data_IF_216677152924
#
_entry.id   IF_216677152924
#
_cell.length_a   1.000
_cell.length_b   1.000
_cell.length_c   1.000
_cell.angle_alpha   90.00
_cell.angle_beta   90.00
_cell.angle_gamma   90.00
#
_symmetry.space_group_name_H-M   'P 1'
#
loop_
_entity.id
_entity.type
_entity.pdbx_description
1 polymer ?
#
# COMPACT_ATOMS: atom_id res chain seq x y z
N UNK A 1 7.70 -32.06 14.84
CA UNK A 1 8.01 -30.72 14.35
C UNK A 1 6.74 -30.12 13.67
N UNK A 2 5.70 -29.69 14.52
CA UNK A 2 4.63 -29.39 14.33
C UNK A 2 5.17 -27.85 13.58
N UNK A 3 5.49 -27.75 12.52
CA UNK A 3 5.23 -26.20 11.58
C UNK A 3 4.04 -25.88 11.46
N UNK A 4 3.07 -25.02 11.79
CA UNK A 4 2.03 -24.70 11.52
C UNK A 4 2.42 -23.65 10.59
N UNK A 5 1.23 -24.29 9.39
CA UNK A 5 1.25 -23.45 8.08
C UNK A 5 1.11 -21.72 8.35
N UNK A 6 2.00 -21.04 8.16
CA UNK A 6 1.67 -19.72 8.46
C UNK A 6 0.44 -18.96 7.72
N UNK A 7 -0.11 -18.23 8.55
CA UNK A 7 -1.85 -17.75 7.69
C UNK A 7 -1.46 -16.58 6.94
N UNK A 8 -2.06 -16.54 5.88
CA UNK A 8 -2.39 -15.65 4.89
C UNK A 8 -3.29 -14.57 5.92
N UNK A 9 -2.97 -13.65 5.79
CA UNK A 9 -3.72 -12.27 6.04
C UNK A 9 -3.83 -10.90 4.57
N UNK A 10 -4.80 -11.42 4.01
CA UNK A 10 -5.42 -9.73 3.33
C UNK A 10 -5.73 -8.76 3.83
N UNK A 11 -5.02 -7.13 3.63
CA UNK A 11 -5.52 -6.10 4.86
C UNK A 11 -5.48 -4.98 3.74
N UNK A 12 -5.78 -3.91 4.18
CA UNK A 12 -6.06 -2.35 3.81
C UNK A 12 -5.26 -1.64 4.71
N UNK A 13 -4.29 -0.90 4.92
CA UNK A 13 -3.36 0.11 5.78
C UNK A 13 -4.51 1.26 6.05
N UNK A 14 -4.80 1.35 7.14
CA UNK A 14 -5.90 2.56 7.33
C UNK A 14 -5.28 3.76 8.03
N UNK A 15 -4.06 3.09 8.90
CA UNK A 15 -3.09 4.50 9.50
C UNK A 15 -2.01 3.04 10.35
N UNK A 16 -1.42 3.85 10.48
CA UNK A 16 0.21 3.92 11.20
C UNK A 16 0.15 4.20 12.81
N UNK A 17 0.40 3.14 13.38
CA UNK A 17 0.05 3.63 14.95
C UNK A 17 1.53 4.17 15.90
N UNK A 18 2.88 3.05 14.62
CA UNK A 18 3.96 3.64 15.42
C UNK A 18 5.31 3.10 14.66
N UNK A 19 6.01 3.85 13.88
CA UNK A 19 7.04 3.24 13.19
C UNK A 19 8.68 3.30 13.80
N UNK A 20 9.78 2.49 13.96
CA UNK A 20 11.28 2.62 13.78
C UNK A 20 11.71 2.85 13.04
N UNK A 21 12.29 4.10 12.75
CA UNK A 21 13.27 3.76 11.50
C UNK A 21 14.27 3.43 11.09
N UNK A 22 15.17 3.09 12.79
CA UNK A 22 15.95 2.35 12.89
C UNK A 22 15.71 0.65 12.57
N UNK A 23 15.12 0.06 12.67
CA UNK A 23 14.86 -0.88 12.34
C UNK A 23 13.73 -1.95 12.09
N UNK A 24 12.97 -0.50 11.71
CA UNK A 24 11.65 -1.00 10.50
C UNK A 24 10.39 -1.60 11.54
N UNK A 25 10.36 -2.32 12.40
CA UNK A 25 9.43 -2.61 13.09
C UNK A 25 8.08 -1.37 13.39
N UNK A 26 6.61 -1.30 13.08
CA UNK A 26 5.91 -0.93 12.60
C UNK A 26 5.01 -1.49 13.38
N UNK A 27 3.64 -0.70 14.04
CA UNK A 27 2.37 -1.22 14.45
C UNK A 27 1.58 -0.19 13.71
N UNK A 28 0.56 -1.37 12.56
CA UNK A 28 -0.15 -0.21 11.87
C UNK A 28 -1.78 -0.77 12.50
N UNK A 29 -2.58 -0.09 12.12
CA UNK A 29 -4.16 -0.38 11.97
C UNK A 29 -4.70 -0.49 10.66
N UNK A 30 -5.23 -2.27 10.39
CA UNK A 30 -5.84 -2.42 9.05
C UNK A 30 -6.76 -2.71 9.02
N UNK A 31 -7.81 -2.90 7.82
CA UNK A 31 -9.28 -3.44 7.68
C UNK A 31 -8.99 -4.78 7.20
N UNK A 32 -9.52 -5.95 7.90
CA UNK A 32 -9.21 -6.70 7.07
C UNK A 32 -11.43 -7.69 6.97
N UNK A 33 -11.49 -8.11 5.54
CA UNK A 33 -12.44 -8.33 5.29
C UNK A 33 -13.15 -9.37 6.64
N UNK A 34 -14.28 -9.55 6.90
CA UNK A 34 -14.88 -10.67 7.96
C UNK A 34 -14.42 -9.90 9.47
N UNK A 35 -13.91 -8.94 9.69
CA UNK A 35 -13.94 -8.10 11.10
C UNK A 35 -14.17 -6.65 10.98
N UNK A 36 -14.77 -6.66 11.79
CA UNK A 36 -15.65 -5.76 12.06
C UNK A 36 -15.19 -4.28 12.51
N UNK A 37 -13.84 -4.75 13.27
CA UNK A 37 -13.08 -3.44 14.00
C UNK A 37 -11.52 -3.68 12.86
N UNK A 38 -10.81 -2.56 13.55
CA UNK A 38 -9.26 -2.67 12.56
C UNK A 38 -8.58 -3.26 14.04
N UNK A 39 -8.01 -4.67 12.80
CA UNK A 39 -7.11 -5.20 13.27
C UNK A 39 -5.57 -4.56 13.53
N UNK A 40 -4.90 -5.04 14.44
CA UNK A 40 -3.19 -4.68 14.74
C UNK A 40 -2.13 -5.27 14.09
N UNK A 41 -1.91 -5.03 13.16
CA UNK A 41 -0.91 -5.71 12.30
C UNK A 41 0.74 -5.14 12.63
N UNK A 42 1.82 -6.47 13.08
CA UNK A 42 2.95 -5.41 13.47
C UNK A 42 4.14 -6.53 12.58
N UNK A 43 5.21 -5.99 12.85
CA UNK A 43 6.29 -6.35 12.10
C UNK A 43 6.95 -5.63 11.56
N UNK A 44 8.12 -5.88 10.48
CA UNK A 44 8.58 -5.10 9.42
C UNK A 44 8.18 -4.54 8.35
N UNK A 45 7.45 -3.39 8.46
CA UNK A 45 6.49 -2.40 7.67
C UNK A 45 6.80 -1.11 7.47
N UNK A 46 8.07 -1.10 7.54
CA UNK A 46 8.35 0.52 7.09
C UNK A 46 8.57 0.86 5.79
N UNK A 47 7.96 1.83 5.54
CA UNK A 47 7.37 2.82 4.16
C UNK A 47 6.47 2.27 3.07
N UNK A 48 5.38 1.42 4.51
CA UNK A 48 4.48 0.80 3.45
C UNK A 48 3.09 2.25 4.01
N UNK A 49 2.74 2.44 2.65
CA UNK A 49 1.51 3.57 2.55
C UNK A 49 0.33 3.38 3.19
N UNK A 50 -0.45 4.47 3.67
CA UNK A 50 -1.55 4.27 4.31
C UNK A 50 -2.77 3.94 2.39
N UNK A 51 -3.60 3.04 2.65
CA UNK A 51 -4.49 2.91 1.65
C UNK A 51 -3.65 1.56 0.74
N UNK A 52 -2.74 1.13 1.13
CA UNK A 52 -2.01 -0.01 0.91
C UNK A 52 -2.40 -1.35 0.81
N UNK A 53 -2.52 -2.20 -0.25
CA UNK A 53 -3.48 -3.42 0.02
C UNK A 53 -2.06 -4.57 0.43
N UNK A 54 -2.14 -5.19 1.67
CA UNK A 54 -1.13 -6.02 1.86
C UNK A 54 -1.28 -7.33 1.96
N UNK A 55 -0.84 -8.32 0.98
CA UNK A 55 -0.98 -9.75 1.49
C UNK A 55 0.68 -10.00 2.60
N UNK A 56 -0.22 -10.87 3.62
CA UNK A 56 0.73 -10.55 5.30
C UNK A 56 1.14 -12.34 5.11
N UNK A 57 2.01 -12.67 5.44
CA UNK A 57 2.37 -13.86 6.00
C UNK A 57 2.64 -13.92 7.92
N UNK A 58 2.13 -14.74 7.96
CA UNK A 58 2.67 -14.63 9.65
C UNK A 58 1.39 -15.59 10.90
N UNK A 59 1.38 -14.82 11.62
CA UNK A 59 0.70 -16.03 13.05
C UNK A 59 -0.16 -14.45 13.51
N UNK A 60 -1.53 -15.43 14.06
CA UNK A 60 -2.03 -14.02 15.15
C UNK A 60 -1.41 -14.80 16.65
N UNK A 61 -1.20 -13.35 17.47
CA UNK A 61 -0.69 -13.75 18.87
C UNK A 61 -1.34 -12.94 19.93
N UNK A 62 -1.57 -13.04 20.90
CA UNK A 62 -1.95 -12.52 21.83
C UNK A 62 -1.05 -11.49 22.78
N UNK A 63 -0.88 -10.09 22.83
CA UNK A 63 -0.10 -9.55 23.94
C UNK A 63 -0.65 -9.28 24.95
N UNK A 64 -0.25 -9.34 26.33
CA UNK A 64 -0.77 -8.93 27.35
C UNK A 64 -1.55 -8.05 27.52
N UNK A 65 -0.78 -6.56 26.52
CA UNK A 65 -1.04 -5.54 26.75
C UNK A 65 -2.00 -4.44 26.13
N UNK A 66 -1.69 -5.20 24.41
CA UNK A 66 -2.44 -4.77 23.57
C UNK A 66 -3.39 -5.82 22.79
N UNK A 67 -4.01 -6.44 23.26
CA UNK A 67 -4.67 -7.74 22.52
C UNK A 67 -3.54 -8.50 21.48
N UNK A 68 -4.80 -8.82 21.14
CA UNK A 68 -4.90 -10.08 19.43
C UNK A 68 -4.04 -8.89 18.45
N UNK A 69 -3.04 -9.58 17.76
CA UNK A 69 -2.21 -8.73 16.96
C UNK A 69 -1.90 -9.72 16.34
N UNK A 70 -1.62 -9.52 14.39
CA UNK A 70 -0.98 -10.18 13.20
C UNK A 70 0.08 -9.95 13.13
N UNK A 71 1.23 -11.25 13.82
CA UNK A 71 2.58 -10.98 13.47
C UNK A 71 2.72 -11.37 11.83
N UNK A 72 3.03 -10.02 11.27
CA UNK A 72 3.50 -10.56 10.11
C UNK A 72 5.27 -10.69 9.61
N UNK A 73 5.43 -12.36 9.15
CA UNK A 73 6.78 -12.89 9.27
C UNK A 73 7.44 -12.29 8.04
N UNK A 74 6.34 -12.21 6.57
CA UNK A 74 6.70 -11.52 5.37
C UNK A 74 5.61 -10.91 5.16
N UNK A 75 5.84 -10.01 4.05
CA UNK A 75 4.26 -9.56 3.00
C UNK A 75 5.08 -8.90 1.97
N UNK A 76 3.90 -8.79 1.20
CA UNK A 76 4.09 -7.88 -0.19
C UNK A 76 2.91 -7.26 -0.10
N UNK A 77 3.01 -5.85 -1.17
CA UNK A 77 1.60 -4.91 -1.53
C UNK A 77 1.52 -5.72 -2.52
N UNK A 78 -0.09 -5.59 -2.89
CA UNK A 78 -0.73 -6.07 -4.09
C UNK A 78 -1.90 -4.85 -4.32
N UNK A 79 -2.53 -4.60 -6.03
CA UNK A 79 -3.37 -3.83 -5.83
C UNK A 79 -4.27 -4.03 -4.88
N UNK A 80 -5.46 -2.71 -4.70
CA UNK A 80 -6.35 -3.13 -4.54
C UNK A 80 -7.39 -3.63 -5.33
N UNK A 81 -7.91 -5.03 -4.82
CA UNK A 81 -9.23 -5.26 -5.22
C UNK A 81 -10.45 -4.73 -5.60
N UNK A 82 -10.84 -4.16 -4.08
CA UNK A 82 -12.17 -3.64 -3.76
C UNK A 82 -12.01 -2.21 -3.99
N UNK A 83 -13.50 -1.66 -4.02
CA UNK A 83 -13.86 0.04 -4.83
C UNK A 83 -13.31 0.10 -3.45
N UNK A 84 -13.19 0.04 -2.23
CA UNK A 84 -13.11 0.96 -0.86
C UNK A 84 -11.63 0.65 -0.98
N UNK A 85 -10.80 -0.13 -1.60
CA UNK A 85 -9.24 -0.17 -1.82
C UNK A 85 -8.74 0.54 -2.55
N UNK A 86 -9.40 0.67 -3.68
CA UNK A 86 -8.92 1.29 -4.75
C UNK A 86 -9.13 3.42 -4.32
N UNK A 87 -10.38 3.14 -3.80
CA UNK A 87 -10.06 4.85 -3.27
C UNK A 87 -9.45 4.93 -2.24
N UNK A 88 -9.42 4.04 -1.09
CA UNK A 88 -8.57 4.22 -0.21
C UNK A 88 -6.54 4.47 -0.24
N UNK A 89 -6.68 3.79 -1.65
CA UNK A 89 -5.03 4.06 -2.27
C UNK A 89 -5.13 5.16 -2.96
N UNK A 90 -6.18 5.38 -3.93
CA UNK A 90 -5.55 6.95 -4.40
C UNK A 90 -5.73 7.88 -3.66
N UNK A 91 -6.13 8.04 -2.47
CA UNK A 91 -6.73 9.05 -1.88
C UNK A 91 -5.89 9.12 -1.07
N UNK A 92 -4.61 8.16 -0.35
CA UNK A 92 -3.76 8.08 0.31
C UNK A 92 -2.33 9.50 0.57
N UNK A 93 -2.68 9.91 -1.04
CA UNK A 93 -1.28 10.94 -1.42
C UNK A 93 0.00 10.42 -2.08
N UNK A 94 -0.11 8.61 -2.30
CA UNK A 94 0.73 8.40 -3.15
C UNK A 94 0.52 8.86 -4.81
N UNK A 95 -0.51 8.97 -5.50
CA UNK A 95 -0.81 9.26 -6.55
C UNK A 95 -0.88 10.60 -6.45
N UNK A 96 0.09 11.22 -7.01
CA UNK A 96 0.35 12.78 -7.32
C UNK A 96 -1.16 13.61 -8.55
N UNK A 97 -1.63 14.34 -7.82
CA UNK A 97 -3.01 14.84 -8.25
C UNK A 97 -4.44 14.23 -7.98
N UNK A 98 -4.22 13.63 -7.66
CA UNK A 98 -5.57 12.56 -6.47
C UNK A 98 -5.35 12.88 -5.30
N UNK A 99 -6.56 13.70 -4.71
CA UNK A 99 -6.79 13.84 -3.48
C UNK A 99 -7.96 13.07 -2.91
N UNK A 100 -8.51 12.63 -1.82
CA UNK A 100 -9.40 12.04 -1.29
C UNK A 100 -10.61 12.01 -2.45
N UNK A 101 -10.97 13.51 -2.37
CA UNK A 101 -11.97 13.89 -3.17
C UNK A 101 -11.98 13.54 -4.32
N UNK A 102 -11.06 13.67 -5.48
CA UNK A 102 -10.89 12.88 -6.84
C UNK A 102 -11.14 11.67 -6.92
N UNK A 103 -10.30 10.90 -5.59
CA UNK A 103 -10.27 9.27 -5.76
C UNK A 103 -11.54 9.09 -5.67
N UNK A 104 -12.78 9.51 -4.96
CA UNK A 104 -14.08 9.63 -4.71
C UNK A 104 -14.60 9.01 -6.14
N UNK A 105 -14.68 10.07 -7.14
CA UNK A 105 -15.08 10.62 -8.01
C UNK A 105 -14.70 10.07 -9.15
N UNK A 106 -13.27 9.59 -9.46
CA UNK A 106 -12.81 8.12 -10.31
C UNK A 106 -13.08 6.83 -9.79
N UNK A 107 -13.40 6.47 -8.60
CA UNK A 107 -13.94 5.20 -8.50
C UNK A 107 -15.47 5.23 -8.24
N UNK A 108 -16.23 6.10 -7.95
CA UNK A 108 -17.79 6.27 -8.24
C UNK A 108 -17.66 5.65 -10.45
N UNK A 109 -17.55 6.78 -10.67
CA UNK A 109 -17.26 6.07 -12.10
C UNK A 109 -16.64 5.45 -12.89
N UNK A 110 -15.87 4.52 -11.73
CA UNK A 110 -15.10 3.60 -12.68
C UNK A 110 -15.46 2.13 -11.61
N UNK A 111 -15.53 2.26 -10.55
CA UNK A 111 -15.55 1.03 -9.74
C UNK A 111 -14.52 0.11 -9.41
N UNK A 112 -14.24 -0.85 -9.83
CA UNK A 112 -13.10 -1.97 -9.71
C UNK A 112 -12.32 -2.02 -10.71
N UNK A 113 -12.77 -0.88 -11.95
CA UNK A 113 -12.42 -1.01 -12.91
C UNK A 113 -10.97 -0.04 -13.21
N UNK A 114 -11.01 1.20 -12.16
CA UNK A 114 -9.84 2.18 -11.91
C UNK A 114 -8.75 1.88 -12.26
N UNK A 115 -8.02 0.54 -11.60
CA UNK A 115 -6.83 0.64 -11.45
C UNK A 115 -6.37 0.43 -13.00
N UNK A 116 -7.59 -0.80 -13.84
CA UNK A 116 -7.10 -1.30 -15.27
C UNK A 116 -7.24 0.13 -15.91
N UNK A 117 -7.99 1.19 -15.79
CA UNK A 117 -7.93 2.24 -16.75
C UNK A 117 -7.17 3.08 -16.72
N UNK A 118 -6.42 4.02 -15.18
CA UNK A 118 -5.14 4.38 -15.09
C UNK A 118 -3.99 3.89 -15.58
N UNK A 119 -4.03 2.48 -15.87
CA UNK A 119 -3.08 1.67 -16.38
C UNK A 119 -3.25 1.57 -17.65
N UNK A 120 -4.31 1.80 -18.76
CA UNK A 120 -4.22 0.88 -20.07
C UNK A 120 -4.98 2.34 -20.80
N UNK A 121 -6.25 3.18 -20.15
CA UNK A 121 -6.89 4.08 -20.85
C UNK A 121 -7.02 5.19 -20.10
N UNK A 122 -5.91 5.72 -19.67
CA UNK A 122 -5.55 7.36 -18.42
C UNK A 122 -6.85 8.32 -19.14
N UNK A 123 -6.44 8.24 -20.51
CA UNK A 123 -7.54 9.24 -20.94
C UNK A 123 -9.03 8.94 -21.07
N UNK A 124 -9.61 8.36 -20.37
CA UNK A 124 -10.72 8.06 -19.77
C UNK A 124 -10.76 9.16 -18.48
N UNK A 125 -9.79 9.40 -17.95
CA UNK A 125 -9.66 10.29 -16.81
C UNK A 125 -10.72 11.10 -17.14
N UNK A 126 -11.13 11.78 -18.18
CA UNK A 126 -11.86 12.94 -18.67
C UNK A 126 -12.99 12.75 -18.66
N UNK A 127 -13.39 11.61 -18.28
CA UNK A 127 -15.00 11.25 -18.00
C UNK A 127 -15.57 11.81 -16.52
N UNK A 128 -14.78 11.92 -15.68
CA UNK A 128 -14.39 13.20 -14.77
C UNK A 128 -14.47 14.16 -14.43
N UNK A 129 -15.67 14.97 -13.88
CA UNK A 129 -15.43 16.35 -13.89
C UNK A 129 -14.31 16.90 -13.08
N UNK A 130 -13.73 17.94 -13.76
CA UNK A 130 -12.89 18.73 -13.32
C UNK A 130 -11.45 17.95 -13.57
N UNK A 131 -11.24 16.87 -13.82
CA UNK A 131 -9.91 16.27 -14.34
C UNK A 131 -9.50 16.61 -16.06
N UNK A 132 -8.89 17.59 -15.63
CA UNK A 132 -8.04 18.23 -17.23
C UNK A 132 -6.99 17.97 -17.64
N UNK A 133 -6.25 17.74 -18.93
CA UNK A 133 -4.95 17.37 -19.20
C UNK A 133 -3.80 17.65 -17.90
N UNK A 134 -3.60 19.01 -17.34
CA UNK A 134 -2.22 19.12 -16.07
C UNK A 134 -2.85 17.89 -14.99
N UNK A 135 -3.68 17.46 -14.62
CA UNK A 135 -3.70 16.47 -13.90
C UNK A 135 -3.87 15.46 -14.02
N UNK A 136 -4.08 14.81 -15.24
CA UNK A 136 -4.46 13.92 -16.18
C UNK A 136 -2.53 13.32 -16.53
N UNK A 137 -1.46 13.96 -16.98
CA UNK A 137 -0.47 14.18 -17.08
C UNK A 137 0.07 13.98 -15.74
N UNK A 138 0.39 14.76 -14.14
CA UNK A 138 0.58 14.57 -13.31
C UNK A 138 0.35 12.95 -12.79
N UNK A 139 -1.23 12.60 -12.52
CA UNK A 139 -1.21 11.43 -12.23
C UNK A 139 -0.10 10.20 -12.84
N UNK A 140 -0.16 9.99 -14.38
CA UNK A 140 0.44 9.50 -15.22
C UNK A 140 1.63 9.46 -14.81
N UNK A 141 2.79 10.23 -14.67
CA UNK A 141 4.07 10.67 -13.85
C UNK A 141 4.49 9.86 -12.85
N UNK A 142 3.22 10.15 -11.84
CA UNK A 142 3.57 9.80 -10.38
C UNK A 142 3.16 8.19 -10.98
N UNK A 143 2.64 7.69 -11.02
CA UNK A 143 2.06 6.25 -11.34
C UNK A 143 3.38 5.81 -12.03
N UNK A 144 3.87 6.25 -13.10
CA UNK A 144 4.50 5.44 -13.23
C UNK A 144 6.04 5.31 -12.36
N UNK A 145 6.24 6.58 -11.44
CA UNK A 145 7.50 6.17 -11.03
C UNK A 145 7.17 5.50 -9.29
N UNK A 146 5.63 4.97 -9.47
CA UNK A 146 5.74 4.39 -8.11
C UNK A 146 6.15 2.72 -8.47
N UNK A 147 5.16 2.44 -9.81
CA UNK A 147 5.93 1.20 -10.75
C UNK A 147 7.21 0.89 -10.46
N UNK A 148 8.25 1.58 -10.77
CA UNK A 148 9.80 1.67 -10.87
C UNK A 148 10.19 1.75 -9.36
N UNK A 149 9.71 2.22 -8.44
CA UNK A 149 9.93 2.05 -6.76
C UNK A 149 9.83 0.95 -6.32
N UNK A 150 8.58 0.24 -6.59
CA UNK A 150 8.11 -1.10 -6.68
C UNK A 150 9.14 -1.93 -7.28
N UNK A 151 9.33 -2.10 -8.01
CA UNK A 151 10.13 -2.84 -9.20
C UNK A 151 11.63 -2.59 -8.47
N UNK A 152 11.89 -1.45 -7.84
CA UNK A 152 13.23 -1.62 -7.58
C UNK A 152 13.13 -2.51 -5.98
N UNK A 153 12.27 -1.88 -5.03
CA UNK A 153 12.31 -2.84 -3.83
C UNK A 153 12.01 -4.20 -3.99
N UNK A 154 11.47 -4.77 -5.06
CA UNK A 154 11.09 -6.25 -5.40
C UNK A 154 12.77 -6.55 -5.53
N UNK A 155 13.29 -6.07 -6.70
CA UNK A 155 14.64 -6.56 -6.91
C UNK A 155 15.33 -6.80 -5.92
N UNK A 156 15.67 -5.39 -4.96
CA UNK A 156 16.58 -5.49 -3.96
C UNK A 156 15.97 -6.84 -2.71
N UNK A 157 14.67 -6.95 -2.76
CA UNK A 157 14.33 -7.92 -1.34
C UNK A 157 14.88 -9.36 -1.81
N UNK A 158 14.79 -9.52 -3.19
CA UNK A 158 15.58 -11.06 -4.08
C UNK A 158 16.72 -11.18 -3.27
N UNK A 159 17.63 -9.78 -3.02
CA UNK A 159 19.24 -9.50 -2.42
C UNK A 159 19.08 -10.39 -1.16
N UNK A 160 17.98 -10.06 -0.46
CA UNK A 160 17.95 -10.29 1.04
C UNK A 160 18.22 -9.00 1.72
N UNK A 161 17.89 -7.97 0.82
CA UNK A 161 17.64 -6.64 1.55
C UNK A 161 16.17 -6.36 1.78
N UNK A 162 16.63 -5.56 3.57
CA UNK A 162 15.73 -5.06 4.27
C UNK A 162 14.31 -3.81 3.40
N UNK A 163 13.05 -4.39 3.39
CA UNK A 163 12.42 -2.98 2.57
C UNK A 163 12.60 -1.17 3.32
N UNK A 164 12.90 -1.46 4.62
CA UNK A 164 13.25 0.29 4.95
C UNK A 164 15.13 0.45 4.73
N UNK A 165 15.88 -0.74 4.15
CA UNK A 165 17.09 -0.35 3.25
C UNK A 165 17.16 -0.25 1.69
N UNK A 166 16.11 -0.93 1.35
CA UNK A 166 15.90 -0.62 0.17
C UNK A 166 15.26 0.93 -0.28
N UNK A 167 13.81 1.34 0.41
CA UNK A 167 13.89 3.01 0.84
C UNK A 167 15.26 3.37 0.91
N UNK A 168 15.88 3.82 1.82
CA UNK A 168 17.06 4.18 1.75
C UNK A 168 17.85 4.11 0.59
N UNK A 169 18.15 3.27 0.17
CA UNK A 169 18.87 3.40 -0.88
C UNK A 169 18.43 4.09 -2.35
N UNK A 170 17.10 3.61 -2.63
CA UNK A 170 16.28 4.63 -3.55
C UNK A 170 16.15 5.88 -3.53
N UNK A 171 16.49 6.39 -2.00
CA UNK A 171 16.27 8.00 -1.69
C UNK A 171 18.11 8.60 -1.75
N UNK A 172 18.93 7.26 -1.43
CA UNK A 172 20.06 8.07 -1.82
C UNK A 172 20.25 8.23 -3.25
N UNK A 173 19.68 7.63 -4.01
CA UNK A 173 20.33 7.26 -5.43
C UNK A 173 19.27 8.32 -6.26
N UNK A 174 18.16 8.71 -5.74
CA UNK A 174 17.56 9.61 -6.57
C UNK A 174 17.80 10.94 -5.69
N UNK A 175 18.92 11.41 -4.77
CA UNK A 175 19.45 12.74 -4.37
C UNK A 175 20.52 12.96 -5.13
N UNK A 176 21.27 12.15 -5.81
CA UNK A 176 22.45 12.10 -6.67
C UNK A 176 22.24 11.95 -7.77
N UNK A 177 20.79 12.06 -8.87
CA UNK A 177 20.54 12.26 -10.09
C UNK A 177 20.30 13.65 -10.48
#
# INVERSE_FOLDING_TARGET
MNEHPATLLRCVVERITYQNPENGYSVLKVKVKGYNDLVTLVGNLLEVPVGSVLLCRGEWKVDKRYGSQFVAATWEETMPATVYGIEKYLGSGLVKGIGPRFARAIVQRFGTETIDIIETEIERLYEVPNIGRKRVAKIRESWEKQKDIKNVMLFLQGYGVSTAYAAKIYQIGRAHV
#
